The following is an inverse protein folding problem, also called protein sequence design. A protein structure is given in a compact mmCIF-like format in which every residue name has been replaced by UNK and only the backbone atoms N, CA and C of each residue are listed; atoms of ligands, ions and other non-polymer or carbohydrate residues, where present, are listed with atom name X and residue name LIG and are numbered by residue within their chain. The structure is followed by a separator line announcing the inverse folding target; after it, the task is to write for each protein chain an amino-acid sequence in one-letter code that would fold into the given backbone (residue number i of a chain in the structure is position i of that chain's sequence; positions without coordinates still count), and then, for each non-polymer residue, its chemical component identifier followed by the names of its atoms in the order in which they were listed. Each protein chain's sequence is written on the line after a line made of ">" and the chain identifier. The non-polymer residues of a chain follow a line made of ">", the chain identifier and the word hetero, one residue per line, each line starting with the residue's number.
data_IF_047215182449
#
_entry.id   IF_047215182449
#
_cell.length_a   1.000
_cell.length_b   1.000
_cell.length_c   1.000
_cell.angle_alpha   90.00
_cell.angle_beta   90.00
_cell.angle_gamma   90.00
#
_symmetry.space_group_name_H-M   'P 1'
#
loop_
_entity.id
_entity.type
_entity.pdbx_description
1 polymer ?
#
# COMPACT_ATOMS: atom_id res chain seq x y z
N UNK A 1 -13.43 8.34 12.90
CA UNK A 1 -13.95 7.16 13.39
C UNK A 1 -14.83 6.23 12.68
N UNK A 2 -16.46 6.70 12.27
CA UNK A 2 -17.03 6.34 12.05
C UNK A 2 -16.98 6.09 10.62
N UNK A 3 -16.53 6.81 9.47
CA UNK A 3 -16.83 6.60 8.18
C UNK A 3 -14.93 5.79 8.14
N UNK A 4 -13.70 5.69 8.47
CA UNK A 4 -13.18 4.68 8.57
C UNK A 4 -13.08 3.56 8.54
N UNK A 5 -14.06 2.89 9.73
CA UNK A 5 -14.62 2.21 10.07
C UNK A 5 -15.53 1.37 8.71
N UNK A 6 -16.14 2.01 8.50
CA UNK A 6 -17.19 1.85 7.58
C UNK A 6 -16.20 1.39 6.32
N UNK A 7 -15.65 2.32 5.73
CA UNK A 7 -14.41 1.72 4.85
C UNK A 7 -13.64 0.69 4.91
N UNK A 8 -12.97 0.74 5.90
CA UNK A 8 -12.59 -1.05 6.32
C UNK A 8 -13.94 -2.10 6.20
N UNK A 9 -14.83 -2.05 6.54
CA UNK A 9 -16.17 -2.70 6.84
C UNK A 9 -16.21 -3.25 5.11
N UNK A 10 -16.48 -2.30 4.08
CA UNK A 10 -16.48 -2.75 2.87
C UNK A 10 -15.05 -3.38 1.96
N UNK A 11 -13.62 -2.74 2.72
CA UNK A 11 -12.55 -2.92 2.04
C UNK A 11 -12.39 -4.61 2.38
N UNK A 12 -12.71 -4.76 3.94
CA UNK A 12 -12.22 -6.12 4.11
C UNK A 12 -12.46 -7.38 2.94
N UNK A 13 -13.40 -7.33 2.54
CA UNK A 13 -13.95 -8.11 1.72
C UNK A 13 -13.29 -8.20 0.10
N UNK A 14 -12.38 -7.50 -0.22
CA UNK A 14 -11.84 -7.00 -1.55
C UNK A 14 -10.43 -7.12 -1.20
N UNK A 15 -10.21 -7.82 -0.52
CA UNK A 15 -8.35 -7.80 -0.10
C UNK A 15 -7.95 -9.20 -0.93
N UNK A 16 -7.08 -9.40 -1.75
CA UNK A 16 -6.30 -10.67 -2.73
C UNK A 16 -5.09 -11.24 -2.01
N UNK A 17 -4.20 -11.61 -2.05
CA UNK A 17 -3.35 -12.39 -2.32
C UNK A 17 -2.20 -12.20 -3.39
N UNK A 18 -1.52 -12.55 -3.46
CA UNK A 18 -0.06 -11.84 -4.03
C UNK A 18 -0.41 -12.74 -5.17
N UNK A 19 -1.16 -13.30 -5.83
CA UNK A 19 -1.46 -14.41 -6.94
C UNK A 19 -3.14 -13.83 -7.56
N UNK A 20 -2.98 -12.87 -6.72
CA UNK A 20 -5.01 -12.18 -6.93
C UNK A 20 -6.09 -13.28 -7.25
N UNK A 21 -5.35 -13.82 -5.90
CA UNK A 21 -7.01 -15.05 -5.51
C UNK A 21 -7.77 -13.90 -4.08
N UNK A 22 -8.82 -13.81 -4.06
CA UNK A 22 -9.66 -13.30 -2.76
C UNK A 22 -9.09 -14.09 -1.61
N UNK A 23 -8.92 -12.98 -0.72
CA UNK A 23 -8.46 -13.13 0.85
C UNK A 23 -8.96 -12.44 1.63
N UNK A 24 -10.19 -12.69 2.01
CA UNK A 24 -11.03 -11.12 2.30
C UNK A 24 -10.90 -11.72 3.99
N UNK A 25 -10.89 -10.59 4.83
CA UNK A 25 -10.96 -11.07 6.43
C UNK A 25 -12.27 -10.96 6.74
N UNK A 26 -12.15 -12.05 8.09
CA UNK A 26 -13.57 -12.56 8.45
C UNK A 26 -14.40 -11.35 9.21
N UNK A 27 -13.26 -10.23 9.76
CA UNK A 27 -14.14 -9.16 10.35
C UNK A 27 -13.21 -7.75 10.43
N UNK A 28 -13.54 -6.60 10.40
CA UNK A 28 -12.80 -5.42 10.78
C UNK A 28 -12.03 -5.33 12.08
N UNK A 29 -12.50 -6.13 12.91
CA UNK A 29 -11.17 -6.50 13.79
C UNK A 29 -10.02 -7.31 13.21
N UNK A 30 -9.82 -8.49 12.87
CA UNK A 30 -9.19 -8.80 11.69
C UNK A 30 -8.14 -8.30 10.54
N UNK A 31 -9.07 -7.58 10.38
CA UNK A 31 -8.32 -6.84 9.10
C UNK A 31 -7.59 -5.77 10.14
N UNK A 32 -7.48 -4.77 10.89
CA UNK A 32 -7.26 -3.91 11.46
C UNK A 32 -6.01 -4.38 12.63
N UNK A 33 -6.16 -5.56 13.60
CA UNK A 33 -5.38 -6.17 14.06
C UNK A 33 -4.50 -7.35 13.68
N UNK A 34 -4.80 -8.07 12.53
CA UNK A 34 -4.16 -8.91 11.86
C UNK A 34 -3.01 -8.46 10.37
N UNK A 35 -3.59 -7.10 10.46
CA UNK A 35 -2.53 -6.48 9.00
C UNK A 35 -2.10 -5.48 9.43
N UNK A 36 -0.85 -5.02 8.71
CA UNK A 36 -0.24 -3.44 9.08
C UNK A 36 -0.41 -2.98 7.65
N UNK A 37 -0.60 -1.53 7.40
CA UNK A 37 0.04 -1.00 5.96
C UNK A 37 1.55 -1.21 5.55
N UNK A 38 1.36 -1.52 4.75
CA UNK A 38 3.14 -1.53 3.64
C UNK A 38 2.69 -0.93 2.39
N UNK A 39 3.87 -0.31 1.69
CA UNK A 39 3.81 0.67 0.78
C UNK A 39 2.93 0.52 -0.33
N UNK A 40 2.31 -1.12 -0.69
CA UNK A 40 2.13 -1.49 -1.73
C UNK A 40 0.50 -2.35 -1.49
N UNK A 41 0.09 -2.15 -0.08
CA UNK A 41 -0.71 -3.11 0.43
C UNK A 41 -0.69 -3.40 1.73
N UNK A 42 -1.78 -4.36 2.48
CA UNK A 42 -1.59 -4.93 3.75
C UNK A 42 -0.27 -5.79 3.91
N UNK A 43 0.06 -6.20 5.14
CA UNK A 43 0.76 -7.33 5.06
C UNK A 43 0.75 -8.18 6.63
N UNK A 44 0.28 -9.23 6.34
CA UNK A 44 -0.60 -10.02 7.61
C UNK A 44 0.93 -11.09 8.22
N UNK A 45 2.13 -10.92 8.03
CA UNK A 45 3.40 -10.94 8.75
C UNK A 45 3.21 -10.43 9.99
N UNK A 46 3.21 -12.08 10.71
CA UNK A 46 3.50 -11.50 12.80
C UNK A 46 4.23 -10.49 12.89
N UNK A 47 5.46 -10.51 12.70
CA UNK A 47 6.58 -10.04 12.88
C UNK A 47 6.40 -8.39 12.91
N UNK A 48 6.34 -8.49 11.24
CA UNK A 48 6.50 -6.87 10.79
C UNK A 48 4.90 -6.67 11.13
N UNK A 49 4.03 -7.15 11.63
CA UNK A 49 3.24 -6.54 12.13
C UNK A 49 3.99 -5.89 13.96
N UNK A 50 4.00 -6.39 14.59
CA UNK A 50 4.63 -6.23 15.63
C UNK A 50 5.58 -5.17 15.55
N UNK A 51 6.42 -4.74 14.76
CA UNK A 51 6.88 -3.70 13.97
C UNK A 51 6.66 -2.94 12.97
N UNK A 52 5.42 -2.82 13.24
CA UNK A 52 4.27 -1.70 12.61
C UNK A 52 4.84 -1.24 10.99
N UNK A 53 5.05 -2.39 10.48
CA UNK A 53 5.18 -2.61 9.18
C UNK A 53 7.08 -2.45 8.69
N UNK A 54 7.84 -2.54 9.52
CA UNK A 54 8.98 -1.03 9.65
C UNK A 54 10.19 -2.90 9.16
N UNK A 55 9.92 -3.53 9.75
CA UNK A 55 10.90 -5.07 9.52
C UNK A 55 10.91 -6.03 8.55
N UNK A 56 9.81 -5.25 7.37
CA UNK A 56 10.11 -6.80 6.70
C UNK A 56 11.07 -6.67 5.60
N UNK A 57 11.77 -8.34 5.54
CA UNK A 57 13.31 -8.12 5.09
C UNK A 57 12.98 -8.23 3.37
N UNK A 58 12.14 -8.96 2.94
CA UNK A 58 11.78 -8.40 1.04
C UNK A 58 11.85 -7.29 1.03
N UNK A 59 11.41 -6.00 1.82
CA UNK A 59 11.60 -4.47 1.41
C UNK A 59 10.89 -4.50 -0.02
N UNK A 60 10.50 -4.16 -0.03
CA UNK A 60 9.29 -3.37 -1.58
C UNK A 60 9.01 -4.32 -2.52
N UNK A 61 9.54 -5.43 -2.33
CA UNK A 61 8.79 -6.83 -3.02
C UNK A 61 7.43 -7.55 -2.39
N UNK A 62 6.79 -6.70 -2.13
CA UNK A 62 5.64 -7.34 -1.58
C UNK A 62 4.63 -8.26 -2.81
N UNK A 63 4.52 -7.81 -3.43
CA UNK A 63 4.12 -8.89 -4.92
C UNK A 63 4.93 -10.56 -4.98
N UNK A 64 6.16 -10.38 -4.12
CA UNK A 64 6.52 -12.08 -4.32
C UNK A 64 6.54 -12.27 -2.75
N UNK A 65 5.80 -11.87 -1.75
CA UNK A 65 5.76 -12.30 -0.55
C UNK A 65 4.25 -13.10 0.09
N UNK A 66 4.78 -14.42 0.72
CA UNK A 66 3.00 -14.80 0.78
C UNK A 66 2.36 -14.37 1.72
N UNK A 67 2.65 -12.93 2.63
CA UNK A 67 2.00 -12.29 3.27
C UNK A 67 1.44 -11.30 3.15
N UNK A 68 1.41 -11.08 1.61
CA UNK A 68 0.90 -9.54 0.64
C UNK A 68 -0.68 -9.72 0.91
N UNK A 69 -1.14 -8.95 1.24
CA UNK A 69 -2.71 -8.91 0.90
C UNK A 69 -3.31 -6.90 0.96
N UNK A 70 -2.81 -7.09 -0.72
CA UNK A 70 -3.26 -6.10 -0.99
C UNK A 70 -4.51 -5.78 -1.33
N UNK A 71 -5.42 -4.42 -1.55
CA UNK A 71 -7.11 -4.08 -1.22
C UNK A 71 -7.08 -3.16 -2.60
N UNK A 72 -8.38 -2.90 -3.22
CA UNK A 72 -8.52 -1.90 -4.10
C UNK A 72 -8.14 -0.50 -3.70
N UNK A 73 -7.81 0.24 -2.60
CA UNK A 73 -7.39 1.14 -2.15
C UNK A 73 -6.01 1.69 -2.07
N UNK A 74 -4.99 0.55 -2.76
CA UNK A 74 -3.85 0.54 -2.99
C UNK A 74 -3.86 1.08 -4.94
N UNK A 75 -4.29 0.55 -5.15
CA UNK A 75 -4.56 0.41 -6.77
C UNK A 75 -3.86 1.28 -7.43
N UNK A 76 -3.57 2.99 -6.88
CA UNK A 76 -2.83 3.97 -7.43
C UNK A 76 -1.44 3.95 -6.51
N UNK A 77 -1.27 3.36 -5.82
CA UNK A 77 0.09 3.06 -5.17
C UNK A 77 0.52 2.50 -5.87
N UNK A 78 0.25 1.04 -6.78
CA UNK A 78 0.63 -0.11 -7.31
C UNK A 78 0.86 0.38 -8.50
N UNK A 79 0.55 1.62 -9.29
CA UNK A 79 0.35 2.26 -10.57
C UNK A 79 1.62 2.65 -10.37
N UNK A 80 1.70 3.63 -9.60
CA UNK A 80 2.59 4.79 -9.23
C UNK A 80 4.23 3.89 -9.33
N UNK A 81 4.00 2.29 -8.38
CA UNK A 81 5.28 1.84 -8.37
C UNK A 81 5.39 1.01 -9.53
N UNK A 82 4.68 0.69 -10.67
CA UNK A 82 4.96 -0.38 -11.78
C UNK A 82 6.03 0.99 -12.50
N UNK A 83 4.98 2.15 -12.55
CA UNK A 83 5.94 3.01 -13.64
C UNK A 83 7.34 3.44 -12.72
N UNK A 84 7.22 3.50 -12.01
CA UNK A 84 8.82 3.32 -10.70
C UNK A 84 9.74 2.03 -11.79
N UNK A 85 9.34 1.04 -11.29
CA UNK A 85 9.54 0.17 -11.79
C UNK A 85 10.49 -0.57 -13.02
N UNK A 86 9.45 0.48 -13.96
CA UNK A 86 9.90 0.59 -14.97
C UNK A 86 10.51 0.99 -15.58
N UNK A 87 10.78 2.31 -15.32
CA UNK A 87 12.08 3.91 -14.88
C UNK A 87 13.08 2.81 -14.68
N UNK A 88 13.18 2.18 -13.61
CA UNK A 88 13.87 1.81 -12.94
C UNK A 88 15.11 0.82 -13.68
N UNK A 89 14.10 -0.25 -14.35
CA UNK A 89 14.63 -1.52 -15.20
C UNK A 89 15.26 -0.55 -16.34
N UNK A 90 14.85 0.26 -17.08
CA UNK A 90 15.71 1.04 -18.08
C UNK A 90 16.88 1.27 -17.93
N UNK A 91 16.52 2.53 -16.97
CA UNK A 91 18.00 2.87 -15.97
C UNK A 91 19.19 1.72 -15.58
N UNK A 92 18.60 0.85 -15.09
CA UNK A 92 19.77 -0.49 -14.86
C UNK A 92 20.18 -0.89 -15.86
N UNK A 93 19.43 -0.95 -17.00
CA UNK A 93 20.19 -1.45 -18.19
C UNK A 93 21.17 -0.50 -19.09
N UNK A 94 20.71 0.88 -18.97
CA UNK A 94 21.51 1.51 -19.19
C UNK A 94 22.80 2.18 -18.66
N UNK A 95 22.65 1.68 -17.43
CA UNK A 95 24.26 1.29 -16.46
C UNK A 95 24.87 0.22 -16.87
N UNK A 96 24.26 -0.59 -17.41
CA UNK A 96 25.08 -2.11 -18.06
C UNK A 96 24.97 -2.58 -16.32
N UNK A 97 23.90 -2.75 -15.78
CA UNK A 97 23.56 -3.96 -14.54
C UNK A 97 23.56 -5.00 -15.14
N UNK A 98 24.24 -6.08 -14.17
CA UNK A 98 24.08 -7.19 -14.13
C UNK A 98 22.55 -8.16 -14.52
N UNK A 99 22.77 -8.64 -15.20
CA UNK A 99 21.08 -9.18 -15.44
C UNK A 99 20.37 -10.02 -14.16
N UNK A 100 20.96 -10.41 -13.32
CA UNK A 100 20.08 -10.57 -11.84
C UNK A 100 19.40 -9.24 -11.45
N UNK A 101 20.00 -8.18 -11.78
CA UNK A 101 19.27 -6.56 -11.58
C UNK A 101 17.96 -6.40 -12.46
N UNK A 102 17.98 -6.96 -14.03
CA UNK A 102 17.34 -6.76 -14.42
C UNK A 102 16.00 -7.53 -14.95
N UNK A 103 16.22 -9.00 -14.27
CA UNK A 103 15.54 -10.08 -14.18
C UNK A 103 14.37 -9.73 -12.99
N UNK A 104 15.25 -9.09 -11.69
CA UNK A 104 14.45 -8.92 -10.19
C UNK A 104 13.72 -7.50 -10.77
N UNK A 105 13.70 -6.63 -11.38
CA UNK A 105 12.81 -5.80 -11.91
C UNK A 105 11.60 -5.89 -12.67
N UNK A 106 12.02 -6.56 -13.66
CA UNK A 106 11.17 -7.59 -14.76
C UNK A 106 10.11 -8.35 -14.09
N UNK A 107 10.61 -8.83 -12.99
CA UNK A 107 9.62 -10.23 -12.44
C UNK A 107 8.48 -9.44 -11.31
N UNK A 108 9.58 -8.57 -10.70
CA UNK A 108 8.49 -7.46 -10.28
C UNK A 108 7.39 -6.41 -10.66
N UNK A 109 8.07 -6.27 -11.90
CA UNK A 109 6.74 -5.88 -13.02
C UNK A 109 6.31 -6.48 -13.10
N UNK A 110 6.42 -7.89 -13.25
CA UNK A 110 5.23 -9.06 -13.61
C UNK A 110 4.18 -9.33 -12.93
N UNK A 111 4.61 -9.44 -11.60
CA UNK A 111 3.94 -10.30 -10.20
C UNK A 111 3.33 -8.57 -10.40
N UNK A 112 3.28 -7.43 -10.14
CA UNK A 112 2.19 -6.13 -9.51
C UNK A 112 1.38 -6.04 -10.70
N UNK A 113 1.74 -6.23 -11.73
CA UNK A 113 0.94 -6.43 -12.97
C UNK A 113 -0.13 -7.40 -13.23
N UNK A 114 0.05 -8.50 -12.27
CA UNK A 114 -0.69 -9.52 -12.26
C UNK A 114 -1.82 -9.20 -11.12
N UNK A 115 -1.42 -8.50 -9.90
CA UNK A 115 -1.59 -8.34 -8.76
C UNK A 115 -2.64 -6.68 -8.81
N UNK A 116 -2.66 -6.40 -9.56
CA UNK A 116 -3.18 -4.88 -10.15
C UNK A 116 -4.53 -5.03 -11.19
N UNK A 117 -3.80 -6.10 -12.08
CA UNK A 117 -5.25 -6.58 -13.23
C UNK A 117 -6.57 -7.37 -12.17
N UNK A 118 -6.27 -8.75 -11.66
CA UNK A 118 -6.85 -9.13 -10.71
C UNK A 118 -8.21 -8.24 -9.59
N UNK A 119 -7.13 -7.26 -9.24
CA UNK A 119 -8.08 -5.99 -8.18
C UNK A 119 -9.19 -5.41 -9.25
N UNK A 120 -8.45 -5.03 -10.52
CA UNK A 120 -9.44 -3.84 -11.73
C UNK A 120 -10.56 -4.81 -11.80
N UNK A 121 -9.76 -6.54 -12.42
CA UNK A 121 -10.82 -7.41 -13.03
C UNK A 121 -12.05 -7.25 -12.13
N UNK A 122 -11.84 -7.57 -10.93
CA UNK A 122 -12.80 -8.08 -9.61
C UNK A 122 -13.63 -7.35 -9.82
N UNK A 123 -12.97 -5.41 -9.65
CA UNK A 123 -14.34 -4.09 -9.76
C UNK A 123 -14.76 -3.95 -11.02
N UNK A 124 -14.72 -4.57 -12.40
CA UNK A 124 -14.92 -4.09 -13.22
C UNK A 124 -16.29 -5.28 -13.31
N UNK A 125 -16.28 -6.02 -12.89
CA UNK A 125 -17.27 -7.65 -12.78
C UNK A 125 -18.13 -7.19 -11.67
N UNK A 126 -17.94 -6.11 -10.72
CA UNK A 126 -19.11 -5.20 -10.29
C UNK A 126 -20.11 -4.69 -10.33
N UNK A 127 -21.34 -4.78 -9.84
CA UNK A 127 -22.39 -3.14 -9.70
C UNK A 127 -22.01 -2.10 -9.69
N UNK A 128 -22.71 -1.46 -10.85
CA UNK A 128 -22.21 -0.20 -10.29
C UNK A 128 -22.32 0.56 -9.05
N UNK A 129 -23.10 0.19 -8.47
CA UNK A 129 -23.52 0.43 -6.85
C UNK A 129 -22.84 0.27 -5.72
N UNK A 130 -21.91 -1.44 -6.01
CA UNK A 130 -21.14 -1.45 -5.41
C UNK A 130 -19.50 -0.99 -5.35
N UNK A 131 -19.23 -1.03 -7.10
CA UNK A 131 -18.27 -0.62 -7.33
C UNK A 131 -17.82 1.08 -7.23
N UNK A 132 -19.19 1.50 -6.88
CA UNK A 132 -18.89 3.16 -6.12
C UNK A 132 -18.34 2.98 -4.56
N UNK A 133 -19.13 1.97 -3.85
CA UNK A 133 -19.05 2.15 -2.01
C UNK A 133 -17.64 1.05 -2.17
N UNK A 134 -17.10 0.49 -3.15
CA UNK A 134 -15.58 0.50 -3.09
C UNK A 134 -14.28 1.31 -3.40
N UNK A 135 -15.17 2.08 -4.65
CA UNK A 135 -13.95 3.47 -4.49
C UNK A 135 -14.42 4.66 -3.77
N UNK A 136 -15.43 4.63 -2.73
CA UNK A 136 -15.50 5.66 -2.02
C UNK A 136 -14.63 5.38 -1.13
N UNK A 137 -14.96 3.99 -0.33
CA UNK A 137 -13.93 3.50 1.01
C UNK A 137 -12.47 3.57 0.77
N UNK A 138 -11.76 3.34 -0.55
CA UNK A 138 -10.65 3.24 -1.17
C UNK A 138 -9.93 4.73 -0.84
N UNK A 139 -10.92 5.90 -1.35
CA UNK A 139 -10.66 7.00 -1.15
C UNK A 139 -10.09 7.71 0.47
N UNK A 140 -11.56 7.23 1.17
CA UNK A 140 -11.75 7.46 2.69
C UNK A 140 -9.52 6.47 3.24
N UNK A 141 -9.68 5.30 3.24
CA UNK A 141 -8.88 4.83 3.18
C UNK A 141 -7.00 5.42 2.65
N UNK A 142 -7.35 5.80 1.87
CA UNK A 142 -5.72 6.90 0.79
C UNK A 142 -5.73 7.67 2.20
N UNK A 143 -7.14 8.87 2.30
CA UNK A 143 -6.99 9.72 3.31
C UNK A 143 -6.19 9.52 4.48
N UNK A 144 -6.82 8.95 4.97
CA UNK A 144 -6.17 8.24 6.49
C UNK A 144 -4.58 7.64 6.14
N UNK A 145 -4.42 7.20 5.43
CA UNK A 145 -2.66 7.05 4.88
C UNK A 145 -2.16 8.13 5.02
N UNK A 146 -2.28 8.79 3.96
CA UNK A 146 -1.76 10.01 4.18
C UNK A 146 -1.65 10.78 5.02
N UNK A 147 -2.42 10.85 6.03
CA UNK A 147 -2.52 11.81 7.72
C UNK A 147 -1.72 11.20 8.45
N UNK A 148 -1.29 9.90 8.41
CA UNK A 148 -0.83 9.30 8.90
C UNK A 148 0.75 9.22 9.40
N UNK A 149 1.17 9.25 7.81
CA UNK A 149 2.44 9.51 7.27
C UNK A 149 2.70 10.49 7.67
N UNK A 150 1.76 11.88 7.01
CA UNK A 150 1.91 12.68 7.70
C UNK A 150 2.17 13.46 9.37
N UNK A 151 2.83 12.50 10.22
CA UNK A 151 3.43 12.67 11.56
C UNK A 151 3.56 14.39 11.19
N UNK A 152 3.20 15.88 11.57
CA UNK A 152 3.50 16.77 11.94
C UNK A 152 4.84 17.24 12.91
N UNK A 153 6.00 17.61 12.31
CA UNK A 153 6.87 17.49 13.23
C UNK A 153 6.32 18.51 14.11
N UNK A 154 6.37 19.15 15.57
CA UNK A 154 6.31 19.77 16.04
C UNK A 154 6.79 21.25 15.44
N UNK A 155 6.43 22.14 14.99
CA UNK A 155 6.83 23.53 15.09
C UNK A 155 7.20 24.48 15.93
N UNK A 156 8.33 24.13 16.64
CA UNK A 156 8.65 24.96 17.91
C UNK A 156 8.83 26.67 17.12
N UNK A 157 8.13 27.77 17.79
CA UNK A 157 7.78 29.30 16.95
C UNK A 157 8.85 30.10 17.56
N UNK A 158 10.22 30.19 17.76
CA UNK A 158 11.18 31.34 18.50
C UNK A 158 10.82 32.52 18.24
N UNK A 159 10.17 32.68 19.45
CA UNK A 159 9.78 34.33 18.86
C UNK A 159 11.02 35.09 19.12
N UNK A 160 10.64 36.56 18.47
CA UNK A 160 12.35 37.44 18.44
C UNK A 160 12.76 37.70 20.16
N UNK A 161 14.09 37.16 20.77
CA UNK A 161 14.67 37.69 21.58
C UNK A 161 14.64 39.14 21.85
N UNK A 162 13.61 39.58 23.03
CA UNK A 162 14.07 40.80 23.61
C UNK A 162 15.34 41.20 24.36
N UNK A 163 16.18 41.87 23.87
CA UNK A 163 17.80 42.35 23.67
C UNK A 163 16.78 43.31 24.63
N UNK A 164 16.84 43.71 26.00
CA UNK A 164 16.35 44.44 26.98
C UNK A 164 17.92 44.62 27.95
N UNK A 165 19.10 44.83 27.90
CA UNK A 165 20.05 45.43 28.05
C UNK A 165 20.81 46.75 27.72
N UNK A 166 20.81 48.16 28.43
CA UNK A 166 21.47 48.84 28.15
C UNK A 166 20.70 49.81 29.62
#
# INVERSE_FOLDING_TARGET
>A
MKRKREAVQTMRLHVVDRAGNPAPFASTTAYEARSVAVPFGNCTEPSNIKAGGKSCALRFQCAGCGFYRPDPSYLLAIEEHLNSLRSDRETARAMEADDFVVRNLTDQITAFTGVLSSMREQLDDMPDEERSGVEEASAILRKVRATQDHKLLPLTVIGPKDDSDS
#
